data_IF_115933351108
#
_entry.id   IF_115933351108
#
_cell.length_a   1.000
_cell.length_b   1.000
_cell.length_c   1.000
_cell.angle_alpha   90.00
_cell.angle_beta   90.00
_cell.angle_gamma   90.00
#
_symmetry.space_group_name_H-M   'P 1'
#
loop_
_entity.id
_entity.type
_entity.pdbx_description
1 polymer ?
#
# COMPACT_ATOMS: atom_id res chain seq x y z
N UNK A 1 3.38 16.18 11.98
CA UNK A 1 2.41 14.71 11.71
C UNK A 1 0.91 14.67 11.62
N UNK A 2 0.17 14.54 10.52
CA UNK A 2 -1.06 14.67 10.18
C UNK A 2 -1.45 12.73 11.00
N UNK A 3 -2.57 13.27 11.25
CA UNK A 3 -3.60 12.14 11.78
C UNK A 3 -3.00 10.49 11.24
N UNK A 4 -3.48 10.57 9.73
CA UNK A 4 -2.86 9.56 9.10
C UNK A 4 -1.65 9.27 9.12
N UNK A 5 -0.29 9.40 9.13
CA UNK A 5 0.62 9.18 9.28
C UNK A 5 1.34 8.41 10.66
N UNK A 6 0.26 8.58 11.27
CA UNK A 6 -0.05 8.44 12.38
C UNK A 6 -0.59 6.85 12.76
N UNK A 7 -1.87 6.90 12.00
CA UNK A 7 -2.39 6.02 11.62
C UNK A 7 -1.97 4.49 10.88
N UNK A 8 -0.79 4.85 10.05
CA UNK A 8 0.05 4.18 9.24
C UNK A 8 0.99 3.17 10.42
N UNK A 9 1.66 4.31 10.83
CA UNK A 9 2.74 3.78 11.97
C UNK A 9 2.53 3.07 12.83
N UNK A 10 1.02 3.57 13.31
CA UNK A 10 -0.31 2.80 14.56
C UNK A 10 -0.31 1.12 14.29
N UNK A 11 -0.96 1.02 12.67
CA UNK A 11 -1.38 -0.05 12.24
C UNK A 11 -0.41 -1.11 11.97
N UNK A 12 1.00 -0.89 11.60
CA UNK A 12 1.89 -1.02 11.17
C UNK A 12 2.88 -1.75 12.47
N UNK A 13 2.79 -0.96 13.34
CA UNK A 13 3.29 -1.43 14.79
C UNK A 13 2.30 -2.10 15.48
N UNK A 14 0.69 -2.18 15.21
CA UNK A 14 0.13 -2.56 16.53
C UNK A 14 0.16 -4.14 16.11
N UNK A 15 0.54 -4.80 14.95
CA UNK A 15 0.11 -6.22 14.08
C UNK A 15 1.43 -6.56 14.09
N UNK A 16 2.93 -6.14 14.97
CA UNK A 16 4.34 -7.11 14.48
C UNK A 16 4.46 -8.96 15.09
N UNK A 17 3.03 -9.60 15.29
CA UNK A 17 2.99 -11.04 15.53
C UNK A 17 2.57 -11.51 14.34
N UNK A 18 2.22 -10.83 13.54
CA UNK A 18 1.36 -11.66 11.86
C UNK A 18 2.20 -11.61 10.86
N UNK A 19 3.32 -10.80 11.38
CA UNK A 19 4.76 -10.66 10.23
C UNK A 19 5.49 -12.37 10.37
N UNK A 20 5.02 -13.41 9.95
CA UNK A 20 5.81 -14.24 9.53
C UNK A 20 7.14 -14.43 8.50
N UNK A 21 8.22 -14.62 8.41
CA UNK A 21 8.85 -14.49 7.97
C UNK A 21 9.03 -14.71 6.87
N UNK A 22 8.36 -15.71 6.17
CA UNK A 22 7.67 -16.13 4.89
C UNK A 22 6.31 -15.39 4.01
N UNK A 23 5.47 -15.12 5.32
CA UNK A 23 4.88 -13.84 4.66
C UNK A 23 4.28 -12.67 5.33
N UNK A 24 5.01 -11.93 5.18
CA UNK A 24 4.98 -10.54 5.28
C UNK A 24 3.28 -9.95 5.07
N UNK A 25 2.61 -10.06 5.86
CA UNK A 25 0.93 -9.18 5.76
C UNK A 25 1.03 -7.62 6.20
N UNK A 26 1.72 -7.02 5.43
CA UNK A 26 1.58 -5.56 6.09
C UNK A 26 0.21 -4.72 5.86
N UNK A 27 -0.52 -4.88 6.63
CA UNK A 27 -1.85 -4.51 6.82
C UNK A 27 -2.29 -2.56 6.48
N UNK A 28 -0.68 -2.13 6.76
CA UNK A 28 -0.40 -0.69 7.00
C UNK A 28 -0.87 -0.65 5.06
N UNK A 29 -0.15 -1.46 4.31
CA UNK A 29 -0.14 -0.99 3.02
C UNK A 29 -1.81 -0.81 2.29
N UNK A 30 -3.09 -1.54 2.76
CA UNK A 30 -4.25 -0.80 2.82
C UNK A 30 -4.82 0.45 2.43
N UNK A 31 -3.53 1.25 3.76
CA UNK A 31 -3.84 3.08 3.31
C UNK A 31 -3.05 3.49 2.24
N UNK A 32 -2.29 2.69 1.66
CA UNK A 32 -1.71 2.93 0.19
C UNK A 32 -2.46 2.98 -0.92
N UNK A 33 -3.76 2.69 -0.66
CA UNK A 33 -4.98 2.54 -1.72
C UNK A 33 -5.53 4.39 -1.29
N UNK A 34 -5.61 5.10 -0.44
CA UNK A 34 -5.99 6.50 -0.15
C UNK A 34 -5.05 7.21 -1.19
N UNK A 35 -4.11 7.33 -1.98
CA UNK A 35 -3.24 7.97 -2.76
C UNK A 35 -4.59 7.55 -4.43
N UNK A 36 -5.22 6.46 -4.52
CA UNK A 36 -6.04 6.41 -5.61
C UNK A 36 -7.23 7.67 -5.37
N UNK A 37 -7.51 7.94 -4.36
CA UNK A 37 -8.88 8.79 -4.09
C UNK A 37 -8.12 10.75 -4.14
N UNK A 38 -6.81 10.47 -3.38
CA UNK A 38 -6.14 12.23 -3.43
C UNK A 38 -4.72 11.86 -3.10
N UNK A 39 -4.11 12.68 -3.83
CA UNK A 39 -2.43 12.62 -4.70
C UNK A 39 -1.84 12.81 -3.38
N UNK A 40 -2.62 14.03 -2.46
CA UNK A 40 -1.95 14.38 -1.52
C UNK A 40 -1.73 13.54 -0.29
N UNK A 41 -1.95 12.28 -0.04
CA UNK A 41 -1.67 11.46 0.52
C UNK A 41 -0.40 10.76 0.44
N UNK A 42 0.26 10.89 -0.50
CA UNK A 42 1.61 10.17 -1.31
C UNK A 42 2.68 10.69 -0.37
N UNK A 43 2.41 11.91 -0.21
CA UNK A 43 3.68 12.29 0.64
C UNK A 43 3.58 11.64 2.38
N UNK A 44 2.25 11.50 3.02
CA UNK A 44 2.02 11.51 4.02
C UNK A 44 2.22 9.96 4.25
N UNK A 45 1.70 8.94 3.37
CA UNK A 45 1.99 7.41 3.20
C UNK A 45 3.53 7.42 3.05
N UNK A 46 4.21 7.94 2.39
CA UNK A 46 5.63 7.64 2.09
C UNK A 46 6.54 7.81 3.45
N UNK A 47 6.28 8.81 4.13
CA UNK A 47 7.00 9.11 5.61
C UNK A 47 6.02 8.58 6.62
N UNK A 48 5.23 8.13 6.49
CA UNK A 48 4.54 7.13 7.27
C UNK A 48 5.08 5.99 7.14
N UNK A 49 5.47 5.24 6.07
CA UNK A 49 5.77 4.36 5.39
C UNK A 49 7.38 4.21 6.02
N UNK A 50 8.24 5.15 6.35
CA UNK A 50 10.01 5.51 6.40
C UNK A 50 9.86 5.46 7.96
N UNK A 51 8.65 5.88 8.65
CA UNK A 51 8.95 6.23 10.19
C UNK A 51 8.66 4.51 11.01
N UNK A 52 7.32 4.10 9.94
CA UNK A 52 7.47 2.62 10.30
C UNK A 52 8.27 1.31 10.28
N UNK A 53 9.15 1.87 9.19
CA UNK A 53 10.31 1.06 8.89
C UNK A 53 11.49 1.59 9.59
N UNK A 54 11.11 2.71 10.33
CA UNK A 54 12.60 2.68 11.51
C UNK A 54 12.23 2.09 12.92
N UNK A 55 11.17 1.19 13.40
CA UNK A 55 10.68 0.61 14.69
C UNK A 55 11.16 -1.18 13.48
N UNK A 56 11.29 -1.60 12.33
CA UNK A 56 11.77 -3.23 11.81
C UNK A 56 12.62 -3.34 12.44
N UNK A 57 13.06 -5.21 12.85
CA UNK A 57 14.25 -5.35 13.26
C UNK A 57 15.86 -5.14 12.13
N UNK A 58 14.85 -4.89 10.81
CA UNK A 58 15.99 -4.49 9.75
C UNK A 58 15.87 -3.03 9.24
N UNK A 59 16.06 -1.85 10.20
CA UNK A 59 15.71 -1.12 9.95
C UNK A 59 16.15 0.01 9.32
N UNK A 60 17.67 0.01 8.46
CA UNK A 60 18.19 1.07 7.54
C UNK A 60 17.54 -0.36 6.21
N UNK A 61 17.80 -1.33 5.91
CA UNK A 61 17.34 -1.89 4.83
C UNK A 61 15.94 -1.73 4.70
N UNK A 62 14.88 -2.23 5.62
CA UNK A 62 13.71 -1.64 5.59
C UNK A 62 13.06 -0.18 5.13
N UNK A 63 13.79 1.12 6.06
CA UNK A 63 14.13 2.31 5.68
C UNK A 63 13.82 2.55 3.97
N UNK A 64 15.31 2.19 3.21
CA UNK A 64 15.12 2.19 2.36
C UNK A 64 14.61 1.67 0.98
N UNK A 65 14.45 0.47 1.15
CA UNK A 65 13.71 -0.76 -0.04
C UNK A 65 12.24 -0.63 0.24
N UNK A 66 12.27 -0.28 1.42
CA UNK A 66 10.33 -0.81 1.67
C UNK A 66 9.44 0.75 1.15
N UNK A 67 10.49 1.95 2.00
CA UNK A 67 9.71 3.26 1.33
C UNK A 67 10.11 3.57 -0.08
N UNK A 68 11.04 3.16 -0.24
CA UNK A 68 11.00 3.33 -2.00
C UNK A 68 10.24 2.32 -3.01
N UNK A 69 10.06 1.12 -2.35
CA UNK A 69 8.65 0.26 -2.90
C UNK A 69 7.51 1.21 -2.80
N UNK A 70 6.78 1.63 -1.44
CA UNK A 70 5.76 2.32 -1.75
C UNK A 70 5.84 3.50 -2.45
N UNK A 71 6.92 4.10 -2.21
CA UNK A 71 7.00 5.59 -3.35
C UNK A 71 6.66 5.05 -5.19
N UNK A 72 7.70 3.81 -5.45
CA UNK A 72 7.58 3.52 -6.85
C UNK A 72 6.03 3.30 -6.91
N UNK A 73 5.12 2.92 -6.00
CA UNK A 73 3.48 2.04 -6.28
C UNK A 73 2.88 3.33 -6.21
N UNK A 74 2.88 3.97 -5.23
CA UNK A 74 2.01 5.70 -5.15
C UNK A 74 2.22 6.55 -6.83
N UNK A 75 3.15 6.66 -6.98
CA UNK A 75 3.17 7.37 -8.66
C UNK A 75 2.97 6.90 -9.58
N UNK A 76 2.65 6.10 -10.31
CA UNK A 76 2.05 5.27 -10.90
C UNK A 76 0.35 5.85 -10.44
N UNK A 77 -0.19 5.29 -9.13
CA UNK A 77 -1.32 5.23 -9.45
C UNK A 77 -2.16 6.29 -9.70
N UNK A 78 -1.34 7.46 -9.53
CA UNK A 78 -2.09 9.02 -9.93
C UNK A 78 -2.97 8.79 -11.51
N UNK A 79 -2.11 7.84 -12.47
CA UNK A 79 -2.58 7.72 -13.73
C UNK A 79 -3.79 6.59 -14.01
N UNK A 80 -3.99 5.48 -13.24
CA UNK A 80 -4.47 4.38 -13.13
C UNK A 80 -5.72 5.23 -12.88
N UNK A 81 -6.99 4.78 -13.55
CA UNK A 81 -8.33 4.99 -13.52
C UNK A 81 -8.89 3.74 -12.32
N UNK A 82 -8.74 2.58 -12.44
CA UNK A 82 -9.61 1.83 -11.94
C UNK A 82 -8.75 0.89 -11.01
N UNK A 83 -9.76 0.94 -9.32
CA UNK A 83 -8.89 0.33 -7.84
C UNK A 83 -8.45 -0.77 -8.64
N UNK A 84 -8.83 -1.64 -8.45
CA UNK A 84 -8.27 -2.94 -8.89
C UNK A 84 -6.52 -3.39 -9.45
N UNK A 85 -6.87 -2.23 -10.51
CA UNK A 85 -5.41 -2.15 -11.41
C UNK A 85 -4.39 -1.18 -10.55
N UNK A 86 -4.61 -0.31 -9.47
CA UNK A 86 -4.14 0.44 -8.79
C UNK A 86 -3.17 -0.25 -7.76
N UNK A 87 -4.33 -1.31 -7.28
CA UNK A 87 -4.27 -2.16 -6.19
C UNK A 87 -3.01 -2.57 -6.43
N UNK A 88 -2.67 -3.38 -7.69
CA UNK A 88 -1.51 -4.45 -8.63
C UNK A 88 -0.06 -3.62 -8.31
N UNK A 89 0.00 -2.16 -8.29
CA UNK A 89 0.94 -2.06 -8.28
C UNK A 89 1.79 -2.09 -7.04
N UNK A 90 1.48 -1.70 -5.81
CA UNK A 90 1.86 -2.31 -4.82
C UNK A 90 2.09 -3.84 -4.64
N UNK A 91 1.67 -4.51 -5.10
CA UNK A 91 1.79 -5.72 -5.22
C UNK A 91 2.82 -6.33 -6.12
N UNK A 92 3.31 -5.71 -7.24
CA UNK A 92 4.66 -5.69 -7.94
C UNK A 92 5.23 -4.76 -7.26
N UNK A 93 5.71 -3.77 -7.17
CA UNK A 93 6.65 -2.79 -6.76
C UNK A 93 7.13 -3.44 -5.26
N UNK A 94 6.08 -4.16 -4.21
CA UNK A 94 6.65 -4.54 -2.81
C UNK A 94 7.38 -6.09 -3.45
N UNK A 95 6.95 -7.24 -4.26
CA UNK A 95 6.85 -8.34 -4.64
C UNK A 95 8.73 -8.12 -5.37
N UNK A 96 9.01 -7.29 -6.07
CA UNK A 96 10.07 -7.07 -6.79
C UNK A 96 11.62 -6.59 -5.89
N UNK A 97 10.94 -5.37 -5.14
CA UNK A 97 12.21 -4.86 -4.36
C UNK A 97 12.43 -5.52 -2.73
N UNK A 98 11.06 -6.21 -2.49
CA UNK A 98 11.59 -6.54 -0.77
C UNK A 98 12.09 -7.89 -1.29
N UNK A 99 11.76 -8.22 -2.47
CA UNK A 99 12.70 -10.01 -2.79
C UNK A 99 13.97 -9.25 -2.84
N UNK A 100 14.14 -8.26 -4.15
CA UNK A 100 15.94 -7.87 -3.61
C UNK A 100 16.52 -7.87 -2.27
N UNK A 101 15.66 -6.96 -1.29
CA UNK A 101 16.16 -6.60 -0.17
C UNK A 101 16.10 -7.88 0.89
N UNK A 102 15.90 -8.90 0.57
CA UNK A 102 15.60 -9.96 1.73
C UNK A 102 17.58 -11.17 0.76
N UNK A 103 17.35 -11.14 -0.66
CA UNK A 103 18.46 -11.60 -1.18
C UNK A 103 19.46 -10.60 -0.90
N UNK A 104 19.74 -9.28 -0.40
CA UNK A 104 21.02 -8.65 0.43
C UNK A 104 21.07 -8.93 0.89
N UNK A 105 20.14 -9.27 2.07
CA UNK A 105 20.51 -9.43 3.70
C UNK A 105 20.84 -10.73 3.81
N UNK A 106 19.89 -11.81 3.60
CA UNK A 106 19.58 -12.99 3.75
C UNK A 106 20.50 -14.14 3.13
N UNK A 107 21.09 -13.40 1.71
CA UNK A 107 21.85 -14.49 0.35
C UNK A 107 20.24 -14.97 -0.15
N UNK A 108 21.20 -15.86 -0.98
CA UNK A 108 20.40 -16.64 -2.18
C UNK A 108 19.30 -17.61 -1.53
N UNK A 109 19.01 -17.99 -0.35
CA UNK A 109 18.20 -19.11 0.38
C UNK A 109 17.05 -18.57 0.85
N UNK A 110 15.94 -18.41 1.01
CA UNK A 110 15.21 -18.96 -0.43
C UNK A 110 15.34 -17.64 -1.63
N UNK A 111 15.41 -18.68 -2.63
CA UNK A 111 15.46 -18.18 -4.13
C UNK A 111 14.81 -16.84 -4.49
N UNK A 112 15.53 -16.40 -4.43
CA UNK A 112 14.34 -14.89 -5.16
C UNK A 112 12.99 -14.55 -5.62
N UNK A 113 12.87 -15.60 -6.74
CA UNK A 113 11.50 -15.89 -7.14
C UNK A 113 10.52 -16.19 -5.95
N UNK A 114 11.07 -17.36 -5.18
CA UNK A 114 10.06 -17.84 -4.04
C UNK A 114 9.79 -16.58 -3.19
N UNK A 115 11.50 -15.85 -2.94
CA UNK A 115 10.64 -14.80 -2.30
C UNK A 115 9.53 -13.59 -2.72
N UNK A 116 9.68 -13.58 -4.28
CA UNK A 116 9.26 -12.63 -5.10
C UNK A 116 7.33 -12.90 -4.49
N UNK A 117 6.82 -14.38 -4.84
CA UNK A 117 5.63 -14.81 -4.93
C UNK A 117 5.24 -14.79 -3.31
N UNK A 118 5.90 -15.27 -2.23
CA UNK A 118 5.49 -14.85 -0.96
C UNK A 118 5.02 -13.82 -1.25
N UNK A 119 5.96 -12.31 -0.70
CA UNK A 119 5.57 -11.26 -0.78
C UNK A 119 4.51 -10.80 -1.70
N UNK A 120 4.56 -10.75 -3.06
CA UNK A 120 3.65 -10.29 -3.65
C UNK A 120 1.89 -11.28 -3.32
N UNK A 121 2.19 -12.17 -2.90
CA UNK A 121 1.01 -13.25 -2.29
C UNK A 121 0.40 -12.41 -1.50
N UNK A 122 0.93 -12.36 -0.39
CA UNK A 122 0.59 -11.27 0.82
C UNK A 122 0.44 -9.96 0.57
N UNK A 123 0.64 -9.06 -0.44
CA UNK A 123 0.17 -8.03 -1.14
C UNK A 123 -0.86 -7.85 -1.09
N UNK A 124 -1.00 -9.03 -2.38
CA UNK A 124 -1.87 -9.05 -2.99
C UNK A 124 -3.78 -9.55 -2.45
N UNK A 125 -3.17 -10.63 -1.25
CA UNK A 125 -4.39 -10.89 -0.69
C UNK A 125 -4.74 -9.61 0.22
N UNK A 126 -4.10 -8.90 0.88
CA UNK A 126 -3.77 -7.18 1.88
C UNK A 126 -4.70 -6.47 1.20
N UNK A 127 -4.16 -5.97 0.41
CA UNK A 127 -4.16 -4.43 -0.51
C UNK A 127 -5.21 -4.90 -1.78
N UNK A 128 -4.99 -6.13 -2.54
CA UNK A 128 -6.47 -6.25 -3.52
C UNK A 128 -7.55 -6.83 -3.41
N UNK A 129 -7.15 -7.53 -2.15
CA UNK A 129 -9.12 -8.69 -1.51
C UNK A 129 -9.48 -7.56 -0.81
N UNK A 130 -8.27 -7.43 0.08
CA UNK A 130 -9.27 -7.15 1.74
C UNK A 130 -9.03 -5.98 1.47
N UNK A 131 -8.18 -4.56 0.78
CA UNK A 131 -8.26 -3.31 0.79
C UNK A 131 -9.20 -2.64 -0.63
N UNK A 132 -9.54 -3.06 -1.83
CA UNK A 132 -10.01 -3.33 -2.48
C UNK A 132 -11.89 -3.23 -2.08
N UNK A 133 -12.34 -4.68 -1.24
CA UNK A 133 -13.36 -4.74 -0.76
C UNK A 133 -13.79 -4.06 0.02
N UNK A 134 -12.82 -3.50 1.08
CA UNK A 134 -12.91 -2.32 2.27
C UNK A 134 -13.37 -0.96 1.68
N UNK A 135 -12.49 -1.09 0.80
CA UNK A 135 -12.85 0.69 0.09
C UNK A 135 -13.85 0.74 -0.83
N UNK A 136 -14.62 0.14 -1.49
CA UNK A 136 -15.86 0.00 -2.12
C UNK A 136 -17.06 -0.22 -1.06
N UNK A 137 -16.92 -1.53 -0.56
CA UNK A 137 -18.18 -1.08 0.67
C UNK A 137 -18.33 -0.27 1.64
N UNK A 138 -17.17 0.25 2.01
CA UNK A 138 -17.39 1.12 3.40
C UNK A 138 -17.04 2.38 2.91
N UNK A 139 -15.80 2.63 1.89
CA UNK A 139 -15.56 4.06 1.72
C UNK A 139 -16.48 4.52 0.88
N UNK A 140 -16.66 4.08 -0.36
CA UNK A 140 -17.60 4.40 -1.76
C UNK A 140 -18.99 4.38 -0.79
N UNK A 141 -19.46 3.85 -0.04
CA UNK A 141 -20.84 3.73 -0.13
C UNK A 141 -21.50 4.83 1.57
N UNK A 142 -20.41 5.37 2.10
CA UNK A 142 -20.68 6.37 3.43
C UNK A 142 -20.02 7.63 2.90
N UNK A 143 -20.71 8.48 2.49
CA UNK A 143 -20.39 9.90 2.21
C UNK A 143 -19.87 10.68 3.03
N UNK A 144 -20.11 10.22 4.56
CA UNK A 144 -19.60 11.53 5.77
C UNK A 144 -18.02 10.42 5.38
N UNK A 145 -17.88 9.36 4.98
CA UNK A 145 -16.23 8.96 5.32
C UNK A 145 -15.45 9.43 4.16
N UNK A 146 -15.94 9.55 2.77
CA UNK A 146 -15.93 10.20 1.66
C UNK A 146 -15.20 11.78 1.87
N UNK A 147 -16.25 12.85 2.70
CA UNK A 147 -15.80 13.88 3.09
C UNK A 147 -14.75 14.01 3.91
N UNK A 148 -14.77 13.34 5.10
CA UNK A 148 -13.82 13.27 6.22
C UNK A 148 -12.37 12.86 5.30
N UNK A 149 -12.34 12.24 3.98
CA UNK A 149 -10.80 11.81 3.72
C UNK A 149 -10.68 13.12 2.76
N UNK A 150 -11.78 13.58 2.52
CA UNK A 150 -12.07 14.96 1.13
C UNK A 150 -11.62 14.06 0.14
N UNK A 151 -11.90 12.85 -0.39
CA UNK A 151 -11.86 12.62 -1.60
C UNK A 151 -13.47 13.21 -2.28
N UNK A 152 -12.87 13.55 -3.89
CA UNK A 152 -12.96 13.39 -4.67
C UNK A 152 -13.55 12.38 -5.36
N UNK A 153 -15.26 11.73 -5.26
CA UNK A 153 -15.59 10.75 -6.01
C UNK A 153 -15.21 10.39 -7.64
N UNK A 154 -13.94 9.44 -7.80
CA UNK A 154 -13.17 9.03 -8.85
C UNK A 154 -14.12 9.77 -9.96
N UNK A 155 -13.75 10.55 -10.98
CA UNK A 155 -14.27 10.59 -12.17
C UNK A 155 -15.21 9.61 -13.31
N UNK A 156 -14.83 8.45 -12.72
CA UNK A 156 -15.78 7.37 -13.03
C UNK A 156 -17.32 7.47 -13.07
N UNK A 157 -17.86 8.16 -12.05
CA UNK A 157 -18.73 8.35 -11.65
C UNK A 157 -20.05 9.44 -12.32
N UNK A 158 -18.79 10.26 -12.79
CA UNK A 158 -19.55 11.72 -14.30
C UNK A 158 -20.18 10.91 -14.94
N UNK A 159 -21.18 9.84 -15.14
CA UNK A 159 -21.67 9.77 -16.42
C UNK A 159 -21.52 11.21 -17.43
N UNK A 160 -21.32 10.94 -18.76
CA UNK A 160 -21.20 11.81 -19.54
C UNK A 160 -22.58 12.12 -19.44
N UNK A 161 -23.18 13.46 -19.38
CA UNK A 161 -24.40 13.87 -19.64
C UNK A 161 -24.68 13.32 -21.53
N UNK A 162 -25.61 12.72 -21.48
CA UNK A 162 -26.09 12.10 -22.88
C UNK A 162 -26.29 13.77 -23.52
N UNK A 163 -25.48 13.64 -24.18
CA UNK A 163 -25.58 14.78 -26.08
C UNK A 163 -26.91 14.51 -26.37
N UNK A 164 -27.85 15.12 -26.29
CA UNK A 164 -29.09 15.02 -27.40
C UNK A 164 -28.57 16.19 -28.70
#
# INVERSE_FOLDING_TARGET
MCIRDRLYAALTLALPGLSFPAIQFRFSEILVLLCFYRKDYSISLILGCFIANCFSPMALMDMIFGTLATAIAVIPMFYIKNIWLASLLPVVSNGIIIAIELLVCYGSEPPVWFNMLTVGAGELVVVTVIGCVLFKLVFERSSRLMNVIGANKPNYFKKKPAEI
#
